data_IF_290975899508
#
_entry.id   IF_290975899508
#
_cell.length_a   1.000
_cell.length_b   1.000
_cell.length_c   1.000
_cell.angle_alpha   90.00
_cell.angle_beta   90.00
_cell.angle_gamma   90.00
#
_symmetry.space_group_name_H-M   'P 1'
#
loop_
_entity.id
_entity.type
_entity.pdbx_description
1 polymer ?
#
# COMPACT_ATOMS: atom_id res chain seq x y z
N UNK A 1 1.93 -15.14 -8.96
CA UNK A 1 3.22 -15.12 -8.60
C UNK A 1 4.26 -14.20 -8.96
N UNK A 2 4.67 -14.20 -10.15
CA UNK A 2 5.63 -13.58 -11.03
C UNK A 2 5.79 -12.32 -10.07
N UNK A 3 4.85 -11.62 -10.21
CA UNK A 3 4.99 -10.28 -8.97
C UNK A 3 6.22 -10.28 -8.06
N UNK A 4 5.72 -11.50 -7.00
CA UNK A 4 6.24 -11.73 -5.88
C UNK A 4 7.99 -12.30 -6.30
N UNK A 5 8.41 -12.72 -7.33
CA UNK A 5 9.31 -13.49 -7.89
C UNK A 5 10.33 -12.15 -7.99
N UNK A 6 9.65 -11.69 -9.01
CA UNK A 6 10.30 -9.99 -9.46
C UNK A 6 11.08 -9.61 -8.28
N UNK A 7 9.84 -9.26 -6.98
CA UNK A 7 10.01 -8.57 -5.50
C UNK A 7 11.42 -9.27 -5.25
N UNK A 8 11.05 -10.53 -4.88
CA UNK A 8 12.28 -11.11 -4.07
C UNK A 8 14.04 -11.55 -4.78
N UNK A 9 13.32 -10.98 -6.15
CA UNK A 9 14.99 -11.16 -7.20
C UNK A 9 15.47 -9.60 -7.02
N UNK A 10 14.77 -8.64 -6.87
CA UNK A 10 15.37 -7.16 -6.80
C UNK A 10 16.26 -7.50 -5.97
N UNK A 11 16.16 -7.93 -4.19
CA UNK A 11 16.40 -8.46 -3.28
C UNK A 11 18.04 -9.17 -3.21
N UNK A 12 18.45 -9.83 -4.66
CA UNK A 12 19.02 -10.79 -4.87
C UNK A 12 18.71 -12.18 -4.05
N UNK A 13 17.70 -12.51 -4.09
CA UNK A 13 17.02 -14.20 -3.45
C UNK A 13 17.57 -14.71 -4.33
N UNK A 14 17.46 -16.21 -4.17
CA UNK A 14 17.56 -17.05 -4.85
C UNK A 14 16.05 -17.70 -5.04
N UNK A 15 15.29 -17.86 -6.38
CA UNK A 15 13.87 -18.14 -6.52
C UNK A 15 13.59 -19.06 -7.40
N UNK A 16 12.74 -19.88 -7.35
CA UNK A 16 12.27 -21.13 -8.25
C UNK A 16 10.73 -20.85 -8.53
N UNK A 17 9.96 -20.47 -9.42
CA UNK A 17 9.00 -20.32 -10.14
C UNK A 17 8.69 -21.60 -10.62
N UNK A 18 7.90 -22.30 -9.66
CA UNK A 18 7.10 -23.58 -10.14
C UNK A 18 5.87 -23.14 -10.91
N UNK A 19 4.76 -23.84 -11.27
CA UNK A 19 3.44 -23.77 -12.11
C UNK A 19 2.70 -22.80 -11.85
N UNK A 20 2.21 -22.17 -12.61
CA UNK A 20 1.63 -20.87 -12.06
C UNK A 20 -0.02 -20.99 -13.33
N UNK A 21 -0.80 -20.80 -12.97
CA UNK A 21 -2.60 -20.49 -13.67
C UNK A 21 -2.90 -19.26 -12.85
N UNK A 22 -4.05 -19.08 -13.35
CA UNK A 22 -5.53 -18.04 -13.11
C UNK A 22 -5.89 -18.65 -11.27
N UNK A 23 -5.51 -19.64 -11.43
CA UNK A 23 -6.24 -20.37 -9.69
C UNK A 23 -5.28 -21.02 -8.81
N UNK A 24 -4.02 -21.37 -9.25
CA UNK A 24 -3.03 -21.84 -8.84
C UNK A 24 -1.84 -21.13 -8.74
N UNK A 25 -0.93 -21.22 -7.82
CA UNK A 25 0.93 -20.60 -8.30
C UNK A 25 1.68 -21.29 -7.28
N UNK A 26 2.60 -21.97 -7.87
CA UNK A 26 4.14 -22.04 -6.47
C UNK A 26 5.19 -21.02 -6.51
N UNK A 27 5.59 -20.77 -5.91
CA UNK A 27 6.84 -19.87 -5.67
C UNK A 27 7.61 -20.53 -4.66
N UNK A 28 9.11 -20.91 -4.95
CA UNK A 28 9.81 -21.28 -3.87
C UNK A 28 11.01 -19.96 -4.05
N UNK A 29 11.77 -19.69 -2.45
CA UNK A 29 12.68 -18.96 -2.35
C UNK A 29 13.75 -19.81 -1.59
N UNK A 30 14.66 -20.23 -2.34
CA UNK A 30 15.26 -21.25 -2.25
C UNK A 30 16.77 -20.62 -0.90
N UNK A 31 16.65 -19.31 -1.19
CA UNK A 31 17.52 -18.41 -0.34
C UNK A 31 17.08 -16.87 -0.23
N UNK A 32 16.91 -16.62 0.85
CA UNK A 32 16.28 -15.11 1.23
C UNK A 32 17.49 -14.47 1.51
N UNK A 33 17.60 -13.40 0.52
CA UNK A 33 18.31 -12.12 0.55
C UNK A 33 18.04 -11.44 2.00
N UNK A 34 16.24 -10.79 2.15
CA UNK A 34 15.72 -10.50 2.76
C UNK A 34 15.88 -10.53 4.42
N UNK A 35 16.29 -12.02 4.63
CA UNK A 35 16.63 -12.64 5.81
C UNK A 35 18.40 -12.37 5.81
N UNK A 36 19.30 -12.11 5.16
CA UNK A 36 20.40 -12.01 4.99
C UNK A 36 20.78 -9.91 5.40
N UNK A 37 19.73 -9.40 4.65
CA UNK A 37 19.58 -8.22 4.80
C UNK A 37 19.39 -7.53 6.41
N UNK A 38 18.36 -8.44 7.08
CA UNK A 38 17.69 -7.76 8.41
C UNK A 38 18.99 -8.23 9.15
N UNK A 39 19.46 -9.75 9.26
CA UNK A 39 20.27 -10.04 10.09
C UNK A 39 21.58 -9.24 10.13
N UNK A 40 22.11 -8.51 8.85
CA UNK A 40 23.26 -7.72 8.91
C UNK A 40 23.17 -6.59 9.16
N UNK A 41 21.57 -5.83 9.66
CA UNK A 41 20.99 -5.01 10.00
C UNK A 41 21.13 -5.16 12.11
N UNK A 42 20.50 -6.35 12.10
CA UNK A 42 20.94 -6.33 13.39
C UNK A 42 22.33 -6.43 14.01
N UNK A 43 23.11 -7.10 13.50
CA UNK A 43 24.87 -7.26 13.16
C UNK A 43 25.26 -6.01 13.97
N UNK A 44 24.94 -4.79 12.66
CA UNK A 44 25.17 -3.65 12.79
C UNK A 44 25.03 -2.60 14.04
N UNK A 45 23.96 -3.28 14.75
CA UNK A 45 23.25 -2.77 15.91
C UNK A 45 22.07 -2.36 15.39
N UNK A 46 20.87 -2.66 14.57
CA UNK A 46 19.74 -1.70 14.15
C UNK A 46 18.85 -3.00 15.57
N UNK A 47 18.13 -2.50 15.84
CA UNK A 47 17.01 -3.19 16.54
C UNK A 47 15.89 -3.21 15.28
N UNK A 48 15.54 -4.35 15.57
CA UNK A 48 14.61 -4.95 14.62
C UNK A 48 13.16 -5.02 15.38
N UNK A 49 12.16 -4.61 15.18
CA UNK A 49 11.03 -4.35 15.88
C UNK A 49 10.38 -5.49 15.77
N UNK A 50 10.36 -6.09 14.76
CA UNK A 50 9.80 -7.50 14.49
C UNK A 50 10.21 -8.91 15.13
N UNK A 51 9.04 -10.14 15.43
CA UNK A 51 9.64 -11.01 16.33
C UNK A 51 10.91 -11.88 15.63
N UNK A 52 9.95 -11.94 14.08
CA UNK A 52 11.33 -12.20 13.00
C UNK A 52 11.41 -11.69 11.72
N UNK A 53 12.83 -12.16 11.31
CA UNK A 53 12.88 -11.73 9.77
C UNK A 53 11.59 -11.65 8.59
N UNK A 54 10.77 -12.55 8.87
CA UNK A 54 10.15 -13.32 7.98
C UNK A 54 8.62 -12.70 8.23
N UNK A 55 8.39 -11.68 9.45
CA UNK A 55 7.16 -11.93 9.75
C UNK A 55 6.61 -9.96 8.72
N UNK A 56 6.94 -9.67 8.41
CA UNK A 56 6.85 -8.68 7.43
C UNK A 56 6.30 -9.07 5.96
N UNK A 57 7.64 -9.83 5.75
CA UNK A 57 7.10 -10.78 4.18
C UNK A 57 6.15 -11.62 4.44
N UNK A 58 5.97 -12.35 5.52
CA UNK A 58 4.55 -13.20 5.21
C UNK A 58 3.46 -12.45 5.46
N UNK A 59 2.89 -11.51 5.55
CA UNK A 59 1.97 -10.56 5.66
C UNK A 59 1.98 -9.78 4.36
N UNK A 60 2.65 -9.17 3.89
CA UNK A 60 2.65 -8.64 2.56
C UNK A 60 2.49 -9.64 1.46
N UNK A 61 2.94 -11.01 1.56
CA UNK A 61 2.78 -11.81 0.54
C UNK A 61 1.17 -12.65 0.48
N UNK A 62 0.90 -12.45 1.69
CA UNK A 62 -0.55 -12.91 1.74
C UNK A 62 -1.65 -12.25 1.55
N UNK A 63 -1.20 -10.65 1.50
CA UNK A 63 -2.23 -9.37 1.62
C UNK A 63 -1.95 -9.40 -0.27
N UNK A 64 -0.70 -9.63 -1.30
CA UNK A 64 -0.97 -9.44 -2.13
C UNK A 64 -1.64 -10.94 -3.11
N UNK A 65 -1.39 -12.19 -2.62
CA UNK A 65 -2.21 -12.70 -3.38
C UNK A 65 -3.86 -13.00 -2.68
N UNK A 66 -4.45 -12.44 -1.29
CA UNK A 66 -5.54 -12.04 -1.05
C UNK A 66 -6.19 -10.94 -2.45
N UNK A 67 -5.42 -10.38 -2.83
CA UNK A 67 -5.79 -9.42 -3.34
C UNK A 67 -6.15 -9.84 -5.07
N UNK A 68 -5.78 -10.58 -5.30
CA UNK A 68 -5.57 -11.65 -6.55
C UNK A 68 -6.89 -12.57 -6.63
N UNK A 69 -8.00 -12.96 -5.11
CA UNK A 69 -8.58 -13.60 -4.69
C UNK A 69 -8.18 -14.67 -4.80
N UNK A 70 -6.90 -15.03 -4.57
CA UNK A 70 -6.46 -16.77 -4.06
C UNK A 70 -6.23 -16.68 -2.32
N UNK A 71 -6.03 -17.82 -2.16
CA UNK A 71 -5.75 -18.30 -1.06
C UNK A 71 -3.97 -18.45 -0.66
N UNK A 72 -3.67 -17.21 0.54
CA UNK A 72 -1.95 -17.57 0.27
C UNK A 72 -1.77 -18.93 1.65
N UNK A 73 -0.84 -19.81 1.21
CA UNK A 73 -0.10 -20.80 2.11
C UNK A 73 1.16 -20.71 1.99
N UNK A 74 1.94 -20.60 3.21
CA UNK A 74 3.26 -20.70 2.98
C UNK A 74 3.88 -21.49 4.24
N UNK A 75 5.01 -22.53 3.80
CA UNK A 75 6.27 -22.85 5.22
C UNK A 75 7.46 -21.72 4.73
N UNK A 76 7.89 -21.61 6.18
CA UNK A 76 9.34 -21.10 6.41
C UNK A 76 10.33 -22.55 6.75
N UNK A 77 11.44 -22.05 6.07
CA UNK A 77 12.82 -22.91 6.38
C UNK A 77 13.73 -21.91 6.78
N UNK A 78 13.38 -21.82 8.26
CA UNK A 78 13.94 -20.47 8.65
C UNK A 78 15.32 -21.14 9.26
N UNK A 79 16.00 -22.12 8.81
CA UNK A 79 17.42 -22.56 9.27
C UNK A 79 18.41 -21.26 9.32
N UNK A 80 19.10 -20.89 10.15
CA UNK A 80 20.22 -19.99 10.16
C UNK A 80 21.26 -19.62 9.20
N UNK A 81 21.30 -21.18 8.78
CA UNK A 81 22.68 -21.46 7.67
C UNK A 81 21.93 -21.18 6.27
N UNK A 82 20.61 -21.32 5.59
CA UNK A 82 20.27 -21.65 4.62
C UNK A 82 18.45 -20.65 4.91
N UNK A 83 18.35 -19.72 4.78
CA UNK A 83 16.78 -19.05 5.26
C UNK A 83 16.15 -19.29 3.58
N UNK A 84 14.89 -19.39 4.17
CA UNK A 84 13.97 -19.40 2.63
C UNK A 84 12.69 -19.70 3.22
N UNK A 85 11.51 -19.87 1.83
CA UNK A 85 10.30 -19.79 2.00
C UNK A 85 9.78 -20.75 0.78
N UNK A 86 8.58 -21.32 0.89
CA UNK A 86 7.72 -21.78 -0.36
C UNK A 86 6.34 -21.22 -0.03
N UNK A 87 5.64 -20.68 -1.13
CA UNK A 87 4.69 -19.77 -0.96
C UNK A 87 3.88 -20.87 -2.16
N UNK A 88 2.71 -21.08 -2.25
CA UNK A 88 1.33 -21.55 -2.49
C UNK A 88 0.58 -20.51 -2.60
N UNK A 89 -0.42 -19.72 -4.11
CA UNK A 89 -1.66 -19.68 -4.13
C UNK A 89 -2.78 -20.71 -4.72
N UNK A 90 -3.95 -20.53 -4.24
CA UNK A 90 -4.87 -21.39 -4.48
C UNK A 90 -6.17 -20.98 -4.21
N UNK A 91 -7.09 -21.68 -5.30
CA UNK A 91 -8.69 -21.42 -5.04
C UNK A 91 -9.06 -21.48 -3.23
N UNK A 92 -9.64 -20.49 -2.19
CA UNK A 92 -10.09 -20.42 -1.14
C UNK A 92 -11.43 -21.64 -1.59
N UNK A 93 -11.13 -22.56 -0.20
CA UNK A 93 -11.91 -24.06 -0.61
C UNK A 93 -12.63 -23.83 1.12
N UNK A 94 -14.40 -23.83 0.90
CA UNK A 94 -15.37 -23.64 1.98
C UNK A 94 -14.45 -24.24 3.27
N UNK A 95 -13.47 -23.60 4.12
CA UNK A 95 -12.86 -24.28 5.17
C UNK A 95 -11.68 -23.17 6.00
N UNK A 96 -11.59 -22.34 6.58
CA UNK A 96 -11.08 -22.42 7.64
C UNK A 96 -10.01 -21.68 7.81
N UNK A 97 -9.91 -20.17 8.79
CA UNK A 97 -9.33 -19.64 9.49
C UNK A 97 -8.02 -18.89 8.97
N UNK A 98 -7.97 -17.79 8.91
CA UNK A 98 -7.33 -16.86 8.42
C UNK A 98 -5.32 -16.83 9.50
N UNK A 99 -4.69 -16.24 9.15
CA UNK A 99 -3.51 -16.53 9.49
C UNK A 99 -3.76 -14.84 10.43
N UNK A 100 -4.43 -14.74 11.65
CA UNK A 100 -4.36 -13.71 12.39
C UNK A 100 -2.84 -13.55 13.21
N UNK A 101 -3.03 -12.27 12.95
CA UNK A 101 -2.14 -10.95 13.52
C UNK A 101 -2.08 -11.15 15.27
N UNK A 102 -1.17 -11.17 15.76
CA UNK A 102 -1.29 -11.14 17.36
C UNK A 102 -2.30 -10.32 17.78
N UNK A 103 -2.80 -10.80 18.70
CA UNK A 103 -4.24 -10.00 19.48
C UNK A 103 -4.06 -7.99 19.73
N UNK A 104 -2.65 -7.92 19.82
CA UNK A 104 -2.48 -6.66 19.85
C UNK A 104 -2.65 -5.65 18.69
N UNK A 105 -3.00 -6.73 17.37
CA UNK A 105 -3.16 -5.76 16.45
C UNK A 105 -4.34 -6.26 15.62
N UNK A 106 -5.00 -5.79 16.08
CA UNK A 106 -6.98 -6.23 15.03
C UNK A 106 -6.78 -6.02 14.11
N UNK A 107 -6.24 -6.59 13.12
CA UNK A 107 -6.85 -6.79 11.54
C UNK A 107 -8.24 -7.08 11.68
N UNK A 108 -8.59 -6.11 10.78
CA UNK A 108 -9.78 -5.63 10.51
C UNK A 108 -10.47 -6.58 9.77
N UNK A 109 -11.93 -7.04 10.40
CA UNK A 109 -13.01 -7.75 9.00
C UNK A 109 -12.80 -7.26 7.70
N UNK A 110 -13.15 -8.03 7.14
CA UNK A 110 -13.30 -8.40 5.42
C UNK A 110 -13.38 -7.27 4.41
N UNK A 111 -14.27 -6.28 5.11
CA UNK A 111 -14.09 -4.60 4.26
C UNK A 111 -12.85 -3.70 3.74
N UNK A 112 -11.72 -4.35 5.36
CA UNK A 112 -10.57 -3.49 5.14
C UNK A 112 -9.18 -4.64 4.77
N UNK A 113 -9.40 -5.44 4.15
CA UNK A 113 -8.48 -6.76 3.63
C UNK A 113 -7.33 -5.97 2.74
N UNK A 114 -7.67 -4.76 1.98
CA UNK A 114 -6.72 -4.19 1.30
C UNK A 114 -6.25 -2.88 2.25
N UNK A 115 -4.97 -2.89 2.17
CA UNK A 115 -3.87 -1.87 2.51
C UNK A 115 -4.26 -0.70 1.70
N UNK A 116 -4.25 0.71 2.61
CA UNK A 116 -4.57 1.79 1.78
C UNK A 116 -3.29 2.56 1.26
N UNK A 117 -3.84 2.91 -0.44
CA UNK A 117 -2.43 3.04 -0.83
C UNK A 117 -2.26 4.86 -0.30
N UNK A 118 -0.78 4.61 0.09
CA UNK A 118 -0.49 6.01 0.65
C UNK A 118 0.00 6.77 -0.75
N UNK A 119 -0.43 7.97 -1.03
CA UNK A 119 0.19 9.12 -2.17
C UNK A 119 0.91 10.34 -1.45
N UNK A 120 1.97 10.35 -2.09
CA UNK A 120 3.11 12.10 -2.00
C UNK A 120 2.13 12.57 -3.11
N UNK A 121 1.71 14.06 -2.28
CA UNK A 121 1.56 15.07 -2.83
C UNK A 121 2.24 16.05 -3.14
N UNK A 122 2.36 16.59 -4.62
CA UNK A 122 3.04 17.47 -5.11
C UNK A 122 1.81 18.43 -5.90
N UNK A 123 2.21 19.76 -5.46
CA UNK A 123 1.60 21.26 -6.10
C UNK A 123 2.35 21.84 -6.59
N UNK A 124 1.80 22.21 -7.93
CA UNK A 124 2.28 22.54 -8.91
C UNK A 124 1.17 23.84 -9.53
N UNK A 125 2.12 24.73 -10.58
CA UNK A 125 0.96 25.37 -11.10
C UNK A 125 0.73 24.97 -12.58
N UNK A 126 -0.73 25.32 -12.48
CA UNK A 126 -1.53 24.78 -13.63
C UNK A 126 -0.99 24.58 -14.94
N UNK A 127 0.24 25.43 -15.19
CA UNK A 127 1.08 25.55 -16.30
C UNK A 127 1.60 23.94 -16.41
N UNK A 128 2.62 23.17 -14.75
CA UNK A 128 3.71 22.46 -14.79
C UNK A 128 2.67 21.45 -15.08
N UNK A 129 1.38 21.21 -14.88
CA UNK A 129 0.82 19.76 -14.62
C UNK A 129 1.03 19.22 -15.49
N UNK A 130 1.35 19.07 -16.79
CA UNK A 130 1.53 18.10 -17.76
C UNK A 130 3.13 17.81 -17.76
N UNK A 131 3.91 19.12 -17.72
CA UNK A 131 5.05 18.63 -17.47
C UNK A 131 5.85 17.61 -16.09
N UNK A 132 5.31 17.65 -15.31
CA UNK A 132 5.19 17.31 -14.22
C UNK A 132 4.92 15.51 -14.24
N UNK A 133 3.28 15.38 -14.44
CA UNK A 133 3.06 13.98 -14.98
C UNK A 133 4.12 12.96 -15.72
N UNK A 134 4.58 13.60 -17.19
CA UNK A 134 5.32 13.08 -17.89
C UNK A 134 6.83 12.63 -17.33
N UNK A 135 7.28 14.01 -16.24
CA UNK A 135 8.57 13.58 -15.47
C UNK A 135 8.27 12.43 -14.74
N UNK A 136 7.26 12.32 -13.93
CA UNK A 136 6.61 11.01 -13.20
C UNK A 136 6.37 9.59 -14.03
N UNK A 137 5.49 10.04 -14.71
CA UNK A 137 5.48 8.52 -15.54
C UNK A 137 6.82 7.70 -16.45
N UNK A 138 7.84 9.15 -16.99
CA UNK A 138 9.26 8.35 -17.22
C UNK A 138 10.12 7.55 -15.81
N UNK A 139 10.46 8.38 -14.76
CA UNK A 139 11.13 8.45 -13.36
C UNK A 139 10.13 6.85 -12.87
N UNK A 140 8.64 6.98 -13.04
CA UNK A 140 8.35 5.69 -12.79
C UNK A 140 7.97 4.59 -13.27
N UNK A 141 8.19 4.87 -14.40
CA UNK A 141 7.85 3.83 -15.71
C UNK A 141 6.46 3.44 -15.87
N UNK A 142 5.89 4.41 -15.38
CA UNK A 142 4.16 3.95 -15.23
C UNK A 142 3.29 5.12 -15.65
N UNK A 143 2.29 4.83 -16.77
CA UNK A 143 1.52 6.17 -17.35
C UNK A 143 0.76 6.27 -15.88
N UNK A 144 0.11 7.85 -16.32
CA UNK A 144 -1.04 8.58 -15.51
C UNK A 144 -2.03 7.47 -15.39
N UNK A 145 -2.49 7.05 -14.01
CA UNK A 145 -3.65 6.00 -14.38
C UNK A 145 -4.96 7.13 -13.42
N UNK A 146 -4.80 8.05 -12.86
CA UNK A 146 -5.74 9.17 -13.09
C UNK A 146 -5.71 10.30 -13.29
N UNK A 147 -6.77 10.78 -13.84
CA UNK A 147 -6.72 12.85 -14.28
C UNK A 147 -8.06 12.84 -13.86
N UNK A 148 -8.52 13.99 -13.65
CA UNK A 148 -9.71 14.73 -13.77
C UNK A 148 -9.71 16.29 -12.97
N UNK A 149 -10.61 16.94 -13.69
CA UNK A 149 -10.63 18.30 -13.02
C UNK A 149 -11.52 18.33 -12.04
N UNK A 150 -11.21 19.36 -11.03
CA UNK A 150 -12.11 19.56 -10.06
C UNK A 150 -12.72 20.81 -10.01
N UNK A 151 -13.45 21.20 -11.23
CA UNK A 151 -13.92 22.58 -11.24
C UNK A 151 -14.26 23.69 -10.06
N UNK A 152 -14.95 22.93 -8.98
CA UNK A 152 -15.33 23.95 -8.22
C UNK A 152 -14.44 24.37 -7.02
N UNK A 153 -13.16 23.81 -7.41
CA UNK A 153 -11.58 24.33 -6.48
C UNK A 153 -10.43 25.17 -7.68
N UNK A 154 -10.94 24.86 -9.09
CA UNK A 154 -10.01 25.32 -9.98
C UNK A 154 -8.85 24.31 -9.84
N UNK A 155 -8.69 23.05 -9.29
CA UNK A 155 -7.61 22.45 -9.40
C UNK A 155 -7.83 21.35 -10.80
N UNK A 156 -6.62 20.70 -11.17
CA UNK A 156 -6.75 19.56 -11.77
C UNK A 156 -5.70 18.68 -11.20
N UNK A 157 -5.92 17.20 -11.01
CA UNK A 157 -5.29 16.31 -10.24
C UNK A 157 -5.51 15.17 -11.29
N UNK A 158 -3.83 14.61 -11.10
CA UNK A 158 -3.49 13.95 -11.86
C UNK A 158 -2.42 12.76 -10.99
N UNK A 159 -2.61 11.13 -11.08
CA UNK A 159 -1.83 10.31 -11.00
C UNK A 159 -0.83 9.42 -11.03
N UNK A 160 0.00 9.41 -11.15
CA UNK A 160 1.40 8.56 -11.40
C UNK A 160 1.74 8.04 -10.06
N UNK A 161 1.56 6.60 -10.16
CA UNK A 161 1.84 5.43 -8.97
C UNK A 161 1.30 5.83 -7.59
N UNK A 162 2.53 5.74 -6.85
CA UNK A 162 2.26 7.02 -5.24
C UNK A 162 2.30 8.37 -5.53
N UNK A 163 2.57 8.61 -6.97
CA UNK A 163 2.48 10.83 -6.83
C UNK A 163 1.23 11.02 -7.25
N UNK A 164 0.68 11.89 -6.48
CA UNK A 164 -0.47 12.51 -6.79
C UNK A 164 0.29 14.36 -7.09
N UNK A 165 0.01 14.25 -8.38
CA UNK A 165 -0.14 16.01 -8.27
C UNK A 165 -1.51 16.84 -8.35
N UNK A 166 -0.78 17.90 -8.17
CA UNK A 166 -2.30 18.48 -8.06
C UNK A 166 -2.15 20.16 -8.00
N UNK A 167 -2.75 20.69 -9.41
CA UNK A 167 -2.30 21.70 -10.22
C UNK A 167 -3.46 22.77 -10.13
N UNK A 168 -3.11 23.86 -9.92
CA UNK A 168 -4.51 25.09 -10.01
C UNK A 168 -3.27 26.79 -9.83
N UNK A 169 -4.07 27.38 -9.42
CA UNK A 169 -3.97 28.72 -9.11
C UNK A 169 -3.18 29.06 -7.46
N UNK A 170 -2.39 29.58 -7.18
CA UNK A 170 -2.13 29.72 -6.02
C UNK A 170 -3.13 30.35 -4.67
N UNK A 171 -4.16 30.72 -4.99
CA UNK A 171 -5.25 30.90 -4.36
C UNK A 171 -5.87 29.65 -4.46
N UNK A 172 -5.95 28.15 -5.76
CA UNK A 172 -6.71 27.64 -5.58
C UNK A 172 -6.05 26.14 -4.71
N UNK A 173 -4.50 26.21 -4.97
CA UNK A 173 -4.17 25.64 -3.68
C UNK A 173 -3.76 25.66 -2.48
N UNK A 174 -3.85 26.88 -1.91
CA UNK A 174 -3.98 27.46 -0.53
C UNK A 174 -4.81 26.30 0.08
N UNK A 175 -6.09 25.79 0.21
CA UNK A 175 -6.18 25.27 1.01
C UNK A 175 -6.27 23.62 0.82
N UNK A 176 -5.46 23.27 -0.17
CA UNK A 176 -5.34 21.90 0.03
C UNK A 176 -3.70 21.92 0.18
N UNK A 177 -2.87 22.73 0.51
CA UNK A 177 -1.67 23.15 0.74
C UNK A 177 -1.14 22.15 2.42
N UNK A 178 -2.25 21.92 3.31
CA UNK A 178 -1.83 21.56 4.84
C UNK A 178 -1.93 20.08 4.72
N UNK A 179 -2.14 19.57 3.81
CA UNK A 179 -2.28 17.86 3.81
C UNK A 179 -1.05 17.44 3.88
N UNK A 180 -0.33 16.48 4.13
CA UNK A 180 1.02 16.28 4.32
C UNK A 180 1.20 15.05 3.35
N UNK A 181 -0.28 14.45 3.56
CA UNK A 181 -0.04 13.28 2.60
C UNK A 181 -1.68 12.34 2.38
N UNK A 182 -2.27 11.90 1.10
CA UNK A 182 -3.64 11.15 0.91
C UNK A 182 -3.41 9.94 0.87
N UNK A 183 -4.98 9.01 1.45
CA UNK A 183 -4.81 7.70 1.84
C UNK A 183 -6.22 7.70 1.42
N UNK A 184 -5.56 6.65 0.10
CA UNK A 184 -6.45 6.17 -0.99
C UNK A 184 -7.39 4.82 0.43
N UNK A 185 -8.35 5.08 0.57
CA UNK A 185 -9.15 3.97 1.47
C UNK A 185 -10.49 2.82 0.75
N UNK A 186 -10.48 1.73 1.33
CA UNK A 186 -11.41 0.96 0.98
C UNK A 186 -13.08 1.83 0.81
N UNK A 187 -13.05 2.01 2.93
CA UNK A 187 -14.14 2.65 2.99
C UNK A 187 -13.56 3.56 4.31
N UNK A 188 -14.38 4.71 3.45
CA UNK A 188 -14.26 6.16 4.30
C UNK A 188 -14.36 6.09 5.53
N UNK A 189 -15.63 5.46 6.22
CA UNK A 189 -16.22 5.97 7.06
C UNK A 189 -15.96 4.57 8.09
N UNK A 190 -14.83 3.37 7.96
CA UNK A 190 -14.48 2.55 8.29
C UNK A 190 -13.15 2.59 8.47
N UNK A 191 -12.51 3.66 8.05
CA UNK A 191 -11.13 4.32 8.42
C UNK A 191 -11.19 5.13 9.08
N UNK A 192 -12.13 6.54 9.51
CA UNK A 192 -12.60 7.20 10.19
C UNK A 192 -12.73 6.72 11.39
N UNK A 193 -13.69 5.97 11.52
CA UNK A 193 -13.96 5.57 12.77
C UNK A 193 -12.89 4.82 13.60
N UNK A 194 -12.18 4.35 12.72
CA UNK A 194 -10.72 3.84 13.35
C UNK A 194 -9.49 4.77 13.88
N UNK A 195 -9.54 5.74 12.67
CA UNK A 195 -8.36 6.78 13.03
C UNK A 195 -9.23 7.46 14.28
N UNK A 196 -10.10 7.49 14.57
CA UNK A 196 -10.80 8.39 15.56
C UNK A 196 -10.66 7.37 17.21
N UNK A 197 -10.77 6.47 16.60
CA UNK A 197 -10.85 5.11 18.33
C UNK A 197 -9.74 5.23 18.88
N UNK A 198 -8.06 5.81 17.86
CA UNK A 198 -7.02 5.43 17.87
C UNK A 198 -6.39 7.18 17.98
N UNK A 199 -7.21 7.70 18.42
CA UNK A 199 -6.83 9.05 18.53
C UNK A 199 -6.36 10.20 17.40
N UNK A 200 -6.79 9.74 16.60
CA UNK A 200 -7.35 11.00 15.40
C UNK A 200 -8.37 11.52 14.93
N UNK A 201 -8.23 13.08 14.65
CA UNK A 201 -9.28 14.02 14.65
C UNK A 201 -9.69 14.15 13.26
N UNK A 202 -10.99 14.21 12.80
CA UNK A 202 -11.44 14.63 11.97
C UNK A 202 -11.63 16.25 11.58
N UNK A 203 -10.69 16.98 11.07
CA UNK A 203 -10.84 18.21 11.01
C UNK A 203 -11.90 18.68 9.90
N UNK A 204 -12.14 17.70 8.59
CA UNK A 204 -12.98 18.24 7.75
C UNK A 204 -13.86 16.75 7.70
N UNK A 205 -15.23 17.39 7.86
CA UNK A 205 -15.97 15.63 7.60
C UNK A 205 -16.23 15.19 6.38
N UNK A 206 -16.59 14.15 6.54
CA UNK A 206 -16.94 13.27 4.73
C UNK A 206 -17.67 13.70 3.59
N UNK A 207 -17.28 14.57 3.13
CA UNK A 207 -17.97 15.07 1.76
C UNK A 207 -17.83 14.46 0.33
N UNK A 208 -18.60 14.52 -0.48
CA UNK A 208 -18.52 14.29 -1.55
C UNK A 208 -17.56 15.15 -2.78
N UNK A 209 -16.84 14.26 -3.55
CA UNK A 209 -15.57 15.15 -4.55
C UNK A 209 -15.84 14.74 -6.06
N UNK A 210 -15.22 14.61 -6.80
CA UNK A 210 -15.33 13.66 -8.56
C UNK A 210 -14.83 12.69 -8.45
N UNK A 211 -13.97 12.58 -7.90
CA UNK A 211 -13.33 10.93 -6.89
C UNK A 211 -13.96 9.87 -6.19
N UNK A 212 -15.54 10.73 -5.86
CA UNK A 212 -15.87 9.59 -4.83
C UNK A 212 -16.27 10.43 -3.61
N UNK A 213 -15.80 10.14 -2.37
CA UNK A 213 -15.48 10.96 -0.88
C UNK A 213 -14.25 10.92 0.09
N UNK A 214 -14.48 12.31 0.33
CA UNK A 214 -13.38 12.74 1.02
C UNK A 214 -13.13 12.82 2.53
N UNK A 215 -12.11 13.21 3.66
CA UNK A 215 -12.10 14.03 4.88
C UNK A 215 -10.79 14.36 4.81
N UNK A 216 -10.72 14.80 5.97
CA UNK A 216 -9.49 15.22 6.78
C UNK A 216 -9.33 14.62 8.31
N UNK A 217 -8.27 14.40 8.20
CA UNK A 217 -7.95 13.88 9.48
C UNK A 217 -6.89 14.16 10.34
N UNK A 218 -6.40 14.84 11.36
CA UNK A 218 -4.89 15.26 12.05
C UNK A 218 -5.08 13.88 12.73
N UNK A 219 -3.86 13.02 12.97
CA UNK A 219 -3.27 12.07 13.45
C UNK A 219 -2.67 12.34 14.54
N UNK A 220 -2.44 12.17 15.66
CA UNK A 220 -1.74 11.89 16.73
C UNK A 220 -0.40 12.69 17.23
N UNK A 221 0.31 12.80 15.93
CA UNK A 221 1.80 13.47 15.97
C UNK A 221 1.61 14.48 14.94
N UNK A 222 0.20 15.15 14.49
CA UNK A 222 -0.18 16.43 13.91
C UNK A 222 -0.24 16.55 12.66
N UNK A 223 0.37 15.02 11.85
CA UNK A 223 0.47 14.65 10.67
C UNK A 223 -1.45 15.02 9.87
N UNK A 224 -1.42 16.05 8.93
CA UNK A 224 -2.67 16.34 8.27
C UNK A 224 -3.02 15.23 7.26
N UNK A 225 -3.48 14.32 6.96
CA UNK A 225 -3.66 13.33 5.97
C UNK A 225 -5.06 13.51 5.22
N UNK A 226 -5.16 13.83 4.62
CA UNK A 226 -6.70 13.45 3.56
C UNK A 226 -6.90 12.07 3.13
N UNK A 227 -8.05 11.24 3.48
CA UNK A 227 -8.86 10.17 3.27
C UNK A 227 -9.54 10.32 1.91
N UNK A 228 -9.51 9.24 1.23
CA UNK A 228 -10.32 9.10 0.45
C UNK A 228 -10.73 8.04 -0.32
N UNK A 229 -11.94 7.51 -0.42
CA UNK A 229 -12.91 6.96 -1.08
C UNK A 229 -13.15 7.00 -2.00
N UNK A 230 -12.63 5.90 -3.25
CA UNK A 230 -13.37 6.15 -4.74
C UNK A 230 -14.35 5.50 -5.07
N UNK A 231 -15.56 6.19 -5.54
CA UNK A 231 -16.57 5.24 -5.49
C UNK A 231 -16.47 4.83 -6.77
N UNK A 232 -16.22 3.78 -7.03
CA UNK A 232 -16.11 3.44 -8.56
C UNK A 232 -17.39 3.35 -9.18
N UNK A 233 -17.57 3.47 -10.94
CA UNK A 233 -18.54 3.30 -11.72
C UNK A 233 -19.00 1.53 -11.21
#
# INVERSE_FOLDING_TARGET
MERIERQAASYRSEVELGPVSDTHGVLEIQHCAIWDYRERARDSGMELVLDSPCQYCTHLLSSMIASARLRACHSLRSAPDDPGCRWEAKEAGDGQEDLAWPETVRLMEDDVARLPMIQVRTLVAAADLDLTVRFYEELLGQPCNLRFSYAERELEVAAVGPVLVIAGSETALAPVRDADATLLVPSLDAYLARATEIGGRVVEQPKVVPSGRNARVRHPDGLLVEYVEHLGE
#
